data_IF_474613317801
#
_entry.id   IF_474613317801
#
_cell.length_a   1.000
_cell.length_b   1.000
_cell.length_c   1.000
_cell.angle_alpha   90.00
_cell.angle_beta   90.00
_cell.angle_gamma   90.00
#
_symmetry.space_group_name_H-M   'P 1'
#
loop_
_entity.id
_entity.type
_entity.pdbx_description
1 polymer ?
#
# COMPACT_ATOMS: atom_id res chain seq x y z
N UNK A 1 14.42 12.28 -2.17
CA UNK A 1 12.82 12.33 -3.05
C UNK A 1 12.06 11.82 -3.29
N UNK A 2 12.42 10.68 -4.13
CA UNK A 2 11.08 9.30 -4.31
C UNK A 2 10.47 8.62 -3.25
N UNK A 3 11.06 8.31 -1.84
CA UNK A 3 10.19 8.55 -0.58
C UNK A 3 9.42 9.14 0.08
N UNK A 4 9.37 10.51 -0.38
CA UNK A 4 8.81 11.83 -0.38
C UNK A 4 7.43 11.55 -1.07
N UNK A 5 7.83 11.95 -2.19
CA UNK A 5 6.80 11.60 -3.68
C UNK A 5 5.98 10.56 -3.45
N UNK A 6 6.32 9.41 -2.75
CA UNK A 6 5.36 8.38 -2.73
C UNK A 6 4.80 8.83 -1.60
N UNK A 7 5.05 8.62 -0.64
CA UNK A 7 4.01 9.58 0.82
C UNK A 7 3.09 10.30 -0.23
N UNK A 8 3.21 11.21 -0.61
CA UNK A 8 2.66 12.52 -1.17
C UNK A 8 1.51 11.83 -2.35
N UNK A 9 1.87 10.72 -2.90
CA UNK A 9 1.10 10.28 -4.26
C UNK A 9 -0.19 9.33 -3.07
N UNK A 10 0.21 8.43 -2.32
CA UNK A 10 -0.42 7.82 -1.60
C UNK A 10 -1.61 8.19 -0.94
N UNK A 11 -1.52 9.88 -0.31
CA UNK A 11 -1.83 10.23 0.60
C UNK A 11 -3.04 11.01 -0.81
N UNK A 12 -2.29 11.43 -1.53
CA UNK A 12 -4.14 12.00 -2.79
C UNK A 12 -4.65 10.76 -3.09
N UNK A 13 -4.03 9.72 -3.33
CA UNK A 13 -4.65 8.56 -3.51
C UNK A 13 -5.72 7.79 -2.70
N UNK A 14 -5.24 8.06 -1.61
CA UNK A 14 -6.63 7.69 -0.40
C UNK A 14 -7.79 8.97 -0.11
N UNK A 15 -7.61 10.32 -0.07
CA UNK A 15 -8.63 11.31 -0.71
C UNK A 15 -9.07 10.98 -2.07
N UNK A 16 -8.50 10.63 -3.15
CA UNK A 16 -9.17 10.60 -4.13
C UNK A 16 -10.27 9.52 -3.94
N UNK A 17 -10.15 8.63 -3.48
CA UNK A 17 -11.02 7.50 -3.29
C UNK A 17 -12.11 7.16 -2.84
N UNK A 18 -12.30 8.05 -1.34
CA UNK A 18 -12.57 8.60 -0.27
C UNK A 18 -13.68 9.60 -0.97
N UNK A 19 -13.38 10.82 -1.83
CA UNK A 19 -14.20 11.60 -2.78
C UNK A 19 -15.13 10.78 -3.73
N UNK A 20 -14.29 10.05 -4.43
CA UNK A 20 -15.35 9.13 -5.64
C UNK A 20 -15.99 8.25 -5.25
N UNK A 21 -15.93 7.62 -4.01
CA UNK A 21 -17.25 6.48 -3.43
C UNK A 21 -18.16 7.55 -3.20
N UNK A 22 -17.74 8.70 -2.52
CA UNK A 22 -18.53 9.50 -1.79
C UNK A 22 -20.18 9.99 -2.78
N UNK A 23 -19.40 10.48 -4.16
CA UNK A 23 -19.91 10.83 -5.38
C UNK A 23 -20.90 9.52 -6.07
N UNK A 24 -19.96 8.44 -6.12
CA UNK A 24 -21.04 7.21 -6.68
C UNK A 24 -21.92 6.97 -5.95
N UNK A 25 -21.91 7.43 -4.48
CA UNK A 25 -23.27 6.79 -3.33
C UNK A 25 -24.81 7.48 -3.68
N UNK A 26 -24.53 8.68 -4.13
CA UNK A 26 -25.40 9.73 -4.31
C UNK A 26 -25.75 9.70 -5.89
N UNK A 27 -25.07 9.34 -6.80
CA UNK A 27 -25.48 9.26 -7.89
C UNK A 27 -26.82 7.59 -8.10
N UNK A 28 -27.27 8.03 -9.28
CA UNK A 28 -28.53 6.89 -9.60
C UNK A 28 -27.59 5.78 -10.91
N UNK A 29 -27.80 4.49 -10.90
CA UNK A 29 -27.07 3.80 -11.78
C UNK A 29 -27.27 4.12 -12.93
N UNK A 30 -28.47 5.34 -13.55
CA UNK A 30 -28.71 5.26 -14.72
C UNK A 30 -28.18 6.45 -15.46
N UNK A 31 -27.02 6.91 -14.37
CA UNK A 31 -26.42 7.86 -14.77
C UNK A 31 -25.09 8.41 -16.04
N UNK A 32 -25.05 8.50 -16.96
CA UNK A 32 -24.10 8.29 -17.48
C UNK A 32 -22.48 8.86 -17.48
N UNK A 33 -22.65 9.00 -15.78
CA UNK A 33 -21.41 9.65 -15.07
C UNK A 33 -21.41 8.72 -13.96
N UNK A 34 -21.93 7.58 -14.11
CA UNK A 34 -21.61 6.31 -13.12
C UNK A 34 -20.54 5.41 -13.78
N UNK A 35 -20.63 4.84 -15.14
CA UNK A 35 -19.69 4.03 -15.16
C UNK A 35 -18.29 4.66 -15.36
N UNK A 36 -17.83 6.29 -15.68
CA UNK A 36 -16.67 6.74 -15.96
C UNK A 36 -15.97 6.37 -14.23
N UNK A 37 -17.12 7.20 -13.52
CA UNK A 37 -16.75 7.32 -12.15
C UNK A 37 -16.17 5.33 -11.63
N UNK A 38 -17.10 4.63 -11.93
CA UNK A 38 -16.99 3.11 -11.38
C UNK A 38 -15.21 2.63 -11.65
N UNK A 39 -15.15 3.24 -13.49
CA UNK A 39 -14.36 2.51 -14.00
C UNK A 39 -12.84 3.40 -13.57
N UNK A 40 -13.07 4.49 -12.96
CA UNK A 40 -11.83 5.33 -12.20
C UNK A 40 -11.73 4.92 -10.97
N UNK A 41 -12.65 4.40 -10.64
CA UNK A 41 -12.14 3.43 -8.70
C UNK A 41 -11.70 2.10 -8.68
N UNK A 42 -11.98 1.49 -10.17
CA UNK A 42 -11.34 0.23 -10.74
C UNK A 42 -9.94 0.70 -10.90
N UNK A 43 -10.00 1.73 -11.80
CA UNK A 43 -8.58 1.71 -12.11
C UNK A 43 -7.26 2.06 -11.16
N UNK A 44 -7.86 3.28 -9.91
CA UNK A 44 -6.98 3.51 -8.58
C UNK A 44 -7.05 2.37 -7.87
N UNK A 45 -7.87 0.94 -7.99
CA UNK A 45 -7.50 -0.14 -6.43
C UNK A 45 -6.82 -0.95 -7.17
N UNK A 46 -6.55 -1.14 -8.50
CA UNK A 46 -5.72 -1.99 -9.67
C UNK A 46 -4.36 -1.66 -9.02
N UNK A 47 -3.80 -0.21 -9.80
CA UNK A 47 -3.16 0.56 -9.31
C UNK A 47 -2.08 0.56 -7.62
N UNK A 48 -3.38 0.70 -6.67
CA UNK A 48 -3.14 0.60 -4.89
C UNK A 48 -2.63 -1.16 -4.61
N UNK A 49 -3.40 -1.74 -5.54
CA UNK A 49 -3.44 -3.01 -5.09
C UNK A 49 -1.63 -3.88 -6.02
N UNK A 50 -1.52 -3.27 -7.02
CA UNK A 50 0.20 -3.42 -7.50
C UNK A 50 1.01 -2.86 -6.45
N UNK A 51 0.54 -1.47 -6.19
CA UNK A 51 1.80 -0.89 -5.13
C UNK A 51 2.18 -1.79 -3.87
N UNK A 52 0.87 -2.29 -3.19
CA UNK A 52 1.18 -3.21 -2.33
C UNK A 52 1.88 -4.48 -2.46
N UNK A 53 1.41 -5.27 -4.02
CA UNK A 53 2.10 -6.23 -4.38
C UNK A 53 3.73 -6.17 -4.05
N UNK A 54 3.71 -5.20 -5.36
CA UNK A 54 5.55 -5.03 -5.23
C UNK A 54 6.03 -4.56 -3.44
N UNK A 55 5.45 -4.14 -2.89
CA UNK A 55 6.13 -3.62 -1.76
C UNK A 55 5.87 -5.19 -1.09
N UNK A 56 5.10 -5.83 -0.92
CA UNK A 56 5.35 -6.94 0.00
C UNK A 56 6.48 -7.68 -0.65
N UNK A 57 6.71 -8.45 -2.05
CA UNK A 57 7.77 -8.84 -2.61
C UNK A 57 8.75 -8.50 -2.18
N UNK A 58 9.27 -7.05 -1.97
CA UNK A 58 10.05 -6.09 -1.92
C UNK A 58 10.68 -6.84 -0.60
N UNK A 59 9.37 -6.49 0.41
CA UNK A 59 9.91 -7.14 1.78
C UNK A 59 10.29 -8.56 2.19
N UNK A 60 9.47 -9.42 1.60
CA UNK A 60 10.08 -10.49 1.62
C UNK A 60 11.77 -11.37 0.62
N UNK A 61 11.99 -9.92 -0.37
CA UNK A 61 13.09 -10.15 -0.83
C UNK A 61 13.83 -10.04 0.05
N UNK A 62 13.92 -8.75 1.03
CA UNK A 62 15.04 -8.47 1.48
C UNK A 62 15.25 -9.40 3.01
N UNK A 63 14.18 -10.19 3.95
CA UNK A 63 13.94 -11.08 4.68
C UNK A 63 15.15 -12.79 4.00
N UNK A 64 14.41 -12.38 2.95
CA UNK A 64 15.47 -13.97 2.57
C UNK A 64 17.07 -14.09 1.88
N UNK A 65 17.46 -12.40 1.53
CA UNK A 65 18.83 -11.96 1.43
C UNK A 65 19.44 -11.79 2.99
N UNK A 66 18.79 -11.36 3.68
CA UNK A 66 19.11 -11.17 5.13
C UNK A 66 19.74 -12.76 5.61
N UNK A 67 18.44 -13.93 5.23
CA UNK A 67 18.59 -15.30 5.98
C UNK A 67 20.41 -15.47 5.19
N UNK A 68 20.45 -15.47 3.45
CA UNK A 68 21.85 -15.47 3.13
C UNK A 68 22.88 -15.32 3.33
N UNK A 69 22.84 -13.74 3.70
CA UNK A 69 23.90 -12.89 4.49
C UNK A 69 24.52 -13.31 5.81
N UNK A 70 23.66 -13.83 6.60
CA UNK A 70 23.43 -14.65 7.88
C UNK A 70 24.04 -15.83 7.74
N UNK A 71 23.84 -16.63 6.57
CA UNK A 71 24.76 -18.12 6.23
C UNK A 71 26.14 -17.72 5.33
N UNK A 72 26.28 -16.60 4.72
CA UNK A 72 27.65 -16.26 4.81
C UNK A 72 28.85 -16.00 5.73
N UNK A 73 30.07 -16.59 5.63
CA UNK A 73 30.98 -17.13 6.35
C UNK A 73 31.78 -15.12 6.28
N UNK A 74 30.84 -14.20 6.79
CA UNK A 74 30.95 -13.02 7.02
C UNK A 74 32.14 -12.64 7.73
N UNK A 75 32.11 -13.74 9.05
CA UNK A 75 33.41 -13.71 9.94
C UNK A 75 34.79 -13.76 9.46
N UNK A 76 34.84 -14.66 8.61
CA UNK A 76 36.09 -14.84 7.29
C UNK A 76 36.41 -13.88 6.57
N UNK A 77 35.41 -12.80 6.03
CA UNK A 77 35.77 -11.85 5.39
C UNK A 77 36.60 -10.76 5.55
N UNK A 78 36.99 -9.87 4.78
CA UNK A 78 37.65 -8.32 4.80
C UNK A 78 36.82 -7.63 5.99
N UNK A 79 38.00 -6.68 6.32
CA UNK A 79 37.27 -5.74 7.50
C UNK A 79 36.21 -5.08 7.17
N UNK A 80 36.38 -4.33 5.89
CA UNK A 80 35.32 -3.62 4.81
C UNK A 80 34.59 -4.30 4.38
N UNK A 81 34.43 -5.72 4.17
CA UNK A 81 33.20 -6.81 3.84
C UNK A 81 32.48 -6.35 5.32
N UNK A 82 33.04 -7.13 6.27
CA UNK A 82 31.97 -7.01 7.50
C UNK A 82 31.39 -6.37 7.65
N UNK A 83 31.77 -4.38 7.72
CA UNK A 83 31.15 -3.34 7.90
C UNK A 83 30.19 -3.18 6.55
N UNK A 84 30.51 -3.32 5.55
CA UNK A 84 28.77 -3.46 4.60
C UNK A 84 27.95 -4.69 4.95
N UNK A 85 27.94 -6.12 5.64
CA UNK A 85 27.02 -6.60 5.93
C UNK A 85 26.46 -6.44 7.04
N UNK A 86 26.95 -5.38 8.18
CA UNK A 86 26.61 -4.94 9.49
C UNK A 86 25.57 -3.72 9.26
N UNK A 87 25.70 -3.19 8.24
CA UNK A 87 25.10 -2.25 7.72
C UNK A 87 23.90 -2.43 6.87
N UNK A 88 24.23 -3.84 5.60
CA UNK A 88 23.18 -4.08 5.06
C UNK A 88 22.03 -4.68 6.27
N UNK A 89 22.73 -5.46 6.73
CA UNK A 89 21.22 -6.30 7.87
C UNK A 89 21.12 -5.85 8.88
N UNK A 90 21.70 -4.50 9.26
CA UNK A 90 20.77 -3.28 10.46
C UNK A 90 19.36 -2.47 9.29
N UNK A 91 19.86 -2.10 8.32
CA UNK A 91 19.23 -1.29 7.01
C UNK A 91 17.80 -2.65 6.82
N UNK A 92 18.55 -3.97 6.53
CA UNK A 92 17.05 -4.57 6.16
C UNK A 92 16.74 -5.17 7.35
N UNK A 93 17.08 -5.30 8.74
CA UNK A 93 16.38 -5.16 10.16
C UNK A 93 14.98 -4.14 10.19
N UNK A 94 15.08 -2.84 9.79
CA UNK A 94 13.98 -2.21 9.20
C UNK A 94 12.82 -2.97 8.06
N UNK A 95 12.28 -3.23 8.96
CA UNK A 95 11.03 -4.14 7.66
C UNK A 95 10.33 -2.34 6.83
N UNK A 96 10.75 -3.10 5.70
CA UNK A 96 10.04 -1.75 4.45
C UNK A 96 8.96 -2.47 4.56
N UNK A 97 8.35 -1.85 5.45
CA UNK A 97 7.09 -2.20 5.26
C UNK A 97 6.91 -0.70 4.40
N UNK A 98 6.41 -0.72 3.62
CA UNK A 98 5.14 0.56 2.76
C UNK A 98 4.16 0.34 3.39
N UNK A 99 4.45 1.47 4.92
CA UNK A 99 3.92 1.81 5.71
C UNK A 99 3.43 3.74 5.39
N UNK A 100 2.36 3.33 4.72
CA UNK A 100 1.80 4.59 4.42
C UNK A 100 1.55 5.73 5.94
N UNK A 101 2.66 5.98 6.54
CA UNK A 101 2.27 7.02 7.67
C UNK A 101 2.57 6.23 8.81
N UNK A 102 2.38 4.86 9.10
CA UNK A 102 2.15 4.41 10.70
C UNK A 102 0.89 3.99 10.57
N UNK A 103 -0.48 4.04 10.02
CA UNK A 103 -1.57 4.32 10.62
C UNK A 103 -1.65 2.89 10.00
N UNK A 104 -1.65 2.45 8.48
CA UNK A 104 -2.25 0.96 8.36
C UNK A 104 -1.42 0.56 7.54
N UNK A 105 -0.88 -0.87 7.91
CA UNK A 105 -0.33 -1.70 6.95
C UNK A 105 -1.41 -1.56 5.70
N UNK A 106 -0.34 -1.61 4.79
CA UNK A 106 -0.98 -1.33 3.19
C UNK A 106 -0.93 -2.86 2.74
N UNK A 107 -2.25 -3.75 2.84
CA UNK A 107 -2.59 -4.91 2.70
C UNK A 107 -3.88 -5.08 2.28
N UNK A 108 -4.05 -5.59 1.28
CA UNK A 108 -5.33 -6.20 0.83
C UNK A 108 -6.45 -5.90 2.15
N UNK A 109 -6.68 -6.11 2.92
CA UNK A 109 -7.56 -6.06 4.22
C UNK A 109 -8.29 -4.33 4.05
N UNK A 110 -7.02 -3.41 3.78
CA UNK A 110 -7.80 -2.42 4.14
C UNK A 110 -8.14 -1.55 2.62
N UNK A 111 -8.05 -1.85 2.03
CA UNK A 111 -9.42 -2.23 0.76
C UNK A 111 -10.34 -2.91 0.99
N UNK A 112 -10.37 -3.66 1.70
CA UNK A 112 -11.89 -4.15 1.93
C UNK A 112 -12.28 -3.63 2.85
N UNK A 113 -11.49 -3.39 4.18
CA UNK A 113 -11.90 -2.23 5.14
C UNK A 113 -12.71 -0.75 4.52
N UNK A 114 -11.60 -0.20 3.58
CA UNK A 114 -12.48 0.80 2.90
C UNK A 114 -13.66 0.75 2.18
N UNK A 115 -13.90 -0.34 1.37
CA UNK A 115 -14.89 -0.85 0.32
C UNK A 115 -15.96 -1.39 1.79
N UNK A 116 -15.95 -1.99 2.40
CA UNK A 116 -17.00 -2.37 3.58
C UNK A 116 -17.33 -0.71 4.49
N UNK A 117 -16.42 -0.12 4.56
CA UNK A 117 -16.89 1.31 5.44
C UNK A 117 -17.71 1.81 4.53
N UNK A 118 -16.99 2.06 3.07
CA UNK A 118 -18.22 2.83 2.22
C UNK A 118 -19.75 2.55 1.92
N UNK A 119 -19.61 0.87 1.94
CA UNK A 119 -20.71 0.30 1.58
C UNK A 119 -21.78 0.41 3.00
N UNK A 120 -21.03 0.53 4.30
CA UNK A 120 -21.89 0.09 5.11
C UNK A 120 -22.94 1.53 5.41
N UNK A 121 -22.06 2.46 4.82
CA UNK A 121 -22.07 4.02 4.87
C UNK A 121 -23.29 4.63 3.68
N UNK A 122 -23.26 3.67 2.49
CA UNK A 122 -24.29 3.75 1.47
C UNK A 122 -25.49 3.26 2.03
N UNK A 123 -25.25 2.27 2.34
CA UNK A 123 -26.51 1.61 3.46
C UNK A 123 -27.38 2.04 4.19
N UNK A 124 -26.37 2.75 5.01
CA UNK A 124 -27.09 3.79 6.44
C UNK A 124 -27.90 4.56 5.77
N UNK A 125 -27.30 5.60 4.51
CA UNK A 125 -28.15 6.47 4.17
C UNK A 125 -29.13 6.06 3.51
N UNK A 126 -29.13 5.10 2.66
CA UNK A 126 -30.50 4.62 2.09
C UNK A 126 -31.45 3.97 2.90
N UNK A 127 -31.36 3.81 4.41
CA UNK A 127 -31.98 3.06 4.98
C UNK A 127 -32.84 4.41 5.97
N UNK A 128 -32.15 5.66 6.03
CA UNK A 128 -32.80 6.92 6.94
C UNK A 128 -33.41 7.70 5.35
N UNK A 129 -33.42 7.97 4.68
CA UNK A 129 -34.00 8.81 3.29
C UNK A 129 -35.06 7.33 2.95
#
# INVERSE_FOLDING_TARGET
>A
MFTFTTLLAMLTGTIAIASNLFIVSKMSVADPEFLSLAEYIIALLIQFSMMCYYGSRVTEACFSFRGSLYECEWYKCSKRFKTCILIMMMRMDKPIYLTAAKFFPLKLSTIISVLKGSYSYAAMYRTVG
#
